data_IF_011883419260
#
_entry.id   IF_011883419260
#
_cell.length_a   1.000
_cell.length_b   1.000
_cell.length_c   1.000
_cell.angle_alpha   90.00
_cell.angle_beta   90.00
_cell.angle_gamma   90.00
#
_symmetry.space_group_name_H-M   'P 1'
#
loop_
_entity.id
_entity.type
_entity.pdbx_description
1 polymer ?
#
# COMPACT_ATOMS: atom_id res chain seq x y z
N UNK A 1 -25.99 19.05 4.71
CA UNK A 1 -26.11 19.05 2.99
C UNK A 1 -24.65 18.96 2.25
N UNK A 2 -23.55 19.32 3.30
CA UNK A 2 -22.42 19.18 2.31
C UNK A 2 -21.72 17.96 2.74
N UNK A 3 -22.16 16.87 3.36
CA UNK A 3 -21.74 15.54 3.66
C UNK A 3 -22.10 14.72 2.39
N UNK A 4 -23.49 14.89 1.58
CA UNK A 4 -24.52 14.50 0.90
C UNK A 4 -23.66 14.48 -0.61
N UNK A 5 -23.49 15.59 -0.78
CA UNK A 5 -22.22 16.47 -1.98
C UNK A 5 -21.34 15.83 -2.12
N UNK A 6 -20.02 15.71 -1.26
CA UNK A 6 -18.88 15.46 -1.11
C UNK A 6 -19.31 13.80 -1.11
N UNK A 7 -20.13 12.89 -1.42
CA UNK A 7 -20.38 11.27 -0.80
C UNK A 7 -20.36 11.43 -2.53
N UNK A 8 -21.22 12.22 -2.69
CA UNK A 8 -21.65 11.54 -4.50
C UNK A 8 -20.38 11.86 -5.34
N UNK A 9 -19.61 12.78 -5.08
CA UNK A 9 -18.61 13.34 -5.92
C UNK A 9 -17.47 12.08 -5.59
N UNK A 10 -17.28 11.63 -4.68
CA UNK A 10 -16.13 10.38 -4.66
C UNK A 10 -16.21 9.27 -4.98
N UNK A 11 -17.96 8.83 -4.99
CA UNK A 11 -18.34 7.88 -5.82
C UNK A 11 -18.01 7.74 -6.83
N UNK A 12 -18.49 9.10 -8.08
CA UNK A 12 -18.21 8.63 -9.77
C UNK A 12 -16.97 8.60 -9.62
N UNK A 13 -15.47 9.37 -8.97
CA UNK A 13 -14.39 9.24 -9.24
C UNK A 13 -14.00 7.58 -9.35
N UNK A 14 -14.57 7.01 -7.88
CA UNK A 14 -14.06 5.51 -8.01
C UNK A 14 -14.52 4.83 -9.27
N UNK A 15 -15.51 5.13 -9.70
CA UNK A 15 -16.49 4.34 -10.43
C UNK A 15 -15.90 4.38 -11.52
N UNK A 16 -14.72 5.74 -12.18
CA UNK A 16 -14.00 6.55 -13.34
C UNK A 16 -12.84 5.07 -13.12
N UNK A 17 -12.21 5.58 -12.02
CA UNK A 17 -10.97 4.87 -11.95
C UNK A 17 -11.16 3.62 -12.14
N UNK A 18 -12.10 2.95 -11.77
CA UNK A 18 -12.52 1.03 -11.64
C UNK A 18 -12.93 0.56 -13.14
N UNK A 19 -13.39 1.27 -13.88
CA UNK A 19 -13.65 0.89 -15.53
C UNK A 19 -12.56 1.40 -16.08
N UNK A 20 -11.59 2.34 -15.74
CA UNK A 20 -10.26 2.36 -16.71
C UNK A 20 -9.24 1.62 -15.85
N UNK A 21 -9.05 0.08 -16.79
CA UNK A 21 -7.46 -0.23 -16.21
C UNK A 21 -6.36 0.23 -15.77
N UNK A 22 -5.93 1.16 -17.14
CA UNK A 22 -4.64 2.51 -16.86
C UNK A 22 -5.19 3.58 -15.62
N UNK A 23 -5.78 3.69 -15.39
CA UNK A 23 -6.09 4.37 -14.47
C UNK A 23 -6.03 3.95 -12.66
N UNK A 24 -6.70 2.40 -13.15
CA UNK A 24 -7.05 1.64 -11.88
C UNK A 24 -5.27 1.52 -11.48
N UNK A 25 -4.35 0.74 -12.20
CA UNK A 25 -3.23 0.47 -11.89
C UNK A 25 -2.20 1.35 -12.22
N UNK A 26 -2.47 2.89 -12.40
CA UNK A 26 -1.86 4.06 -12.04
C UNK A 26 -2.09 4.56 -10.86
N UNK A 27 -3.41 4.34 -10.21
CA UNK A 27 -3.37 4.76 -8.58
C UNK A 27 -2.47 3.88 -7.84
N UNK A 28 -2.87 2.66 -8.50
CA UNK A 28 -1.84 1.14 -7.71
C UNK A 28 -0.41 1.81 -7.44
N UNK A 29 0.68 1.98 -9.00
CA UNK A 29 1.78 2.19 -8.58
C UNK A 29 2.07 3.35 -8.28
N UNK A 30 1.50 4.72 -8.21
CA UNK A 30 1.33 5.86 -7.91
C UNK A 30 1.53 5.99 -6.19
N UNK A 31 0.14 5.32 -5.70
CA UNK A 31 0.57 5.09 -4.29
C UNK A 31 1.57 4.45 -3.80
N UNK A 32 1.86 3.47 -4.23
CA UNK A 32 2.88 2.67 -3.88
C UNK A 32 4.29 3.52 -3.87
N UNK A 33 4.54 4.56 -5.24
CA UNK A 33 5.92 5.14 -5.04
C UNK A 33 5.77 6.49 -4.00
N UNK A 34 4.40 6.73 -3.65
CA UNK A 34 4.46 7.74 -2.44
C UNK A 34 4.77 6.89 -1.36
N UNK A 35 4.08 6.04 -1.18
CA UNK A 35 4.46 5.30 0.06
C UNK A 35 5.65 4.70 0.50
N UNK A 36 6.22 4.72 -0.67
CA UNK A 36 7.94 3.93 -0.61
C UNK A 36 8.79 5.34 -0.75
N UNK A 37 8.63 6.68 -1.35
CA UNK A 37 9.26 7.77 -1.09
C UNK A 37 9.10 8.40 0.49
N UNK A 38 7.82 8.20 1.00
CA UNK A 38 7.43 8.66 2.36
C UNK A 38 7.92 7.52 3.13
N UNK A 39 8.06 6.43 3.19
CA UNK A 39 8.67 5.73 3.93
C UNK A 39 10.26 5.91 4.28
N UNK A 40 11.04 5.78 2.91
CA UNK A 40 12.60 6.55 3.11
C UNK A 40 12.50 7.69 4.05
N UNK A 41 11.64 8.74 3.54
CA UNK A 41 11.82 10.00 4.09
C UNK A 41 11.70 9.95 5.80
N UNK A 42 11.30 9.49 6.44
CA UNK A 42 10.37 8.92 7.70
C UNK A 42 11.57 7.96 8.51
N UNK A 43 11.87 6.94 7.70
CA UNK A 43 13.02 5.84 7.90
C UNK A 43 13.62 5.75 9.40
N UNK A 44 14.50 8.05 8.86
CA UNK A 44 15.65 7.97 10.37
C UNK A 44 14.65 8.41 11.77
N UNK A 45 13.74 8.22 11.51
CA UNK A 45 12.54 9.04 12.44
C UNK A 45 11.63 7.92 13.25
N UNK A 46 11.88 6.42 12.57
CA UNK A 46 11.28 5.37 13.10
C UNK A 46 12.08 4.30 14.07
N UNK A 47 11.63 3.68 14.87
CA UNK A 47 11.91 3.07 16.01
C UNK A 47 11.97 1.42 14.61
N UNK A 48 12.63 0.55 15.37
CA UNK A 48 13.45 -0.67 14.51
C UNK A 48 11.69 -1.37 14.40
N UNK A 49 11.46 -2.10 13.79
CA UNK A 49 10.32 -3.23 13.35
C UNK A 49 9.05 -2.06 12.47
N UNK A 50 8.79 -1.15 12.02
CA UNK A 50 7.95 -0.57 11.33
C UNK A 50 8.06 -0.89 9.71
N UNK A 51 8.39 -2.28 9.24
CA UNK A 51 8.67 -1.88 7.79
C UNK A 51 7.56 -1.35 6.59
N UNK A 52 6.06 -1.40 7.80
CA UNK A 52 5.10 -1.45 6.30
C UNK A 52 4.08 -0.31 7.27
N UNK A 53 4.72 0.48 7.76
CA UNK A 53 3.75 1.82 7.76
C UNK A 53 3.31 2.74 7.30
N UNK A 54 4.32 3.34 6.23
CA UNK A 54 3.30 4.08 5.18
C UNK A 54 2.53 3.25 4.24
N UNK A 55 2.83 1.97 3.97
CA UNK A 55 2.17 0.88 2.70
C UNK A 55 0.61 0.47 3.28
N UNK A 56 0.67 0.18 4.43
CA UNK A 56 -0.77 0.38 4.90
C UNK A 56 -1.66 1.22 4.60
N UNK A 57 -2.16 2.62 4.91
CA UNK A 57 -2.71 3.54 3.81
C UNK A 57 -3.17 3.48 2.70
N UNK A 58 -1.49 3.17 1.79
CA UNK A 58 -1.46 3.37 0.41
C UNK A 58 -2.55 2.64 0.00
N UNK A 59 -2.27 0.86 0.71
CA UNK A 59 -3.02 -0.40 -0.06
C UNK A 59 -4.50 -0.43 0.02
N UNK A 60 -5.05 0.37 1.41
CA UNK A 60 -6.11 0.90 1.99
C UNK A 60 -6.98 1.65 0.56
N UNK A 61 -6.37 2.50 0.51
CA UNK A 61 -6.97 3.75 -0.02
C UNK A 61 -6.89 3.45 -1.22
N UNK A 62 -6.17 2.55 -1.89
CA UNK A 62 -5.99 2.16 -3.68
C UNK A 62 -6.75 1.06 -3.29
N UNK A 63 -7.24 -0.18 -2.71
CA UNK A 63 -8.68 -1.27 -2.50
C UNK A 63 -9.72 -0.11 -2.55
N UNK A 64 -10.08 0.99 -2.01
CA UNK A 64 -10.84 1.60 -1.91
C UNK A 64 -11.47 2.65 -3.16
N UNK A 65 -10.44 3.10 -3.94
CA UNK A 65 -10.40 4.21 -4.81
C UNK A 65 -10.48 3.32 -6.17
N UNK A 66 -9.49 2.34 -6.57
CA UNK A 66 -9.45 1.18 -7.78
C UNK A 66 -9.78 0.18 -7.86
N UNK A 67 -10.22 -0.59 -6.24
CA UNK A 67 -10.67 -1.60 -6.24
C UNK A 67 -9.92 -2.50 -5.79
N UNK A 68 -10.01 -4.02 -5.16
CA UNK A 68 -9.79 -5.05 -4.74
C UNK A 68 -8.19 -5.50 -6.02
N UNK A 69 -8.31 -5.75 -7.00
CA UNK A 69 -7.14 -5.96 -7.84
C UNK A 69 -6.11 -5.15 -7.94
N UNK A 70 -6.35 -3.27 -7.51
CA UNK A 70 -5.58 -2.98 -7.85
C UNK A 70 -4.87 -2.41 -6.04
N UNK A 71 -5.77 -2.42 -5.02
CA UNK A 71 -5.17 -2.79 -4.01
C UNK A 71 -3.90 -4.03 -3.82
N UNK A 72 -4.30 -5.28 -4.03
CA UNK A 72 -3.52 -6.11 -4.28
C UNK A 72 -2.16 -5.90 -5.29
N UNK A 73 -2.38 -5.42 -6.21
CA UNK A 73 -1.00 -4.57 -6.61
C UNK A 73 0.32 -4.00 -6.58
N UNK A 74 -0.68 -2.92 -5.46
CA UNK A 74 -0.30 -1.82 -4.53
C UNK A 74 0.33 -2.72 -3.44
N UNK A 75 -0.31 -3.67 -2.94
CA UNK A 75 0.29 -4.39 -1.60
C UNK A 75 1.31 -5.58 -1.98
N UNK A 76 1.17 -6.33 -3.36
CA UNK A 76 2.68 -7.03 -3.46
C UNK A 76 4.03 -6.18 -3.67
N UNK A 77 3.55 -5.18 -4.71
CA UNK A 77 4.99 -3.94 -4.56
C UNK A 77 5.24 -3.62 -3.46
N UNK A 78 4.28 -3.37 -2.16
CA UNK A 78 4.40 -2.69 -0.67
C UNK A 78 5.80 -4.18 -0.43
N UNK A 79 5.18 -5.15 -0.56
CA UNK A 79 5.81 -6.11 0.63
C UNK A 79 7.09 -6.27 -0.34
N UNK A 80 7.56 -6.35 -1.61
CA UNK A 80 8.67 -6.46 -2.04
C UNK A 80 9.22 -5.50 -1.92
N UNK A 81 9.20 -4.31 -1.35
CA UNK A 81 9.81 -3.16 -1.28
C UNK A 81 9.81 -3.45 0.16
N UNK A 82 9.50 -3.07 0.83
CA UNK A 82 9.50 -3.25 2.61
C UNK A 82 10.56 -4.81 2.73
N UNK A 83 10.34 -5.78 2.01
CA UNK A 83 11.08 -7.23 2.36
C UNK A 83 13.03 -6.36 2.02
N UNK A 84 13.05 -6.12 0.72
CA UNK A 84 14.09 -5.94 0.51
C UNK A 84 14.61 -4.56 1.04
N UNK A 85 14.02 -3.59 1.12
CA UNK A 85 14.96 -2.22 1.88
C UNK A 85 14.68 -2.23 3.48
N UNK A 86 13.31 -2.71 3.93
CA UNK A 86 13.39 -2.32 5.30
C UNK A 86 13.18 -3.20 6.53
N UNK A 87 13.37 -4.48 6.40
CA UNK A 87 13.40 -5.73 6.94
C UNK A 87 14.68 -6.55 6.68
N UNK A 88 15.80 -6.85 7.90
CA UNK A 88 16.92 -7.33 7.94
C UNK A 88 16.83 -8.78 7.88
N UNK A 89 17.32 -9.17 6.80
CA UNK A 89 18.53 -9.05 6.05
C UNK A 89 18.23 -7.92 4.92
N UNK A 90 18.87 -6.59 4.88
CA UNK A 90 18.82 -5.60 4.21
C UNK A 90 19.23 -5.86 2.61
N UNK A 91 18.56 -5.02 1.53
CA UNK A 91 19.24 -5.33 0.13
C UNK A 91 19.14 -6.76 -0.42
N UNK A 92 18.20 -7.24 0.11
CA UNK A 92 18.04 -9.11 -0.23
C UNK A 92 16.57 -9.66 -0.24
N UNK A 93 15.98 -11.06 -0.36
CA UNK A 93 14.74 -11.36 -0.24
C UNK A 93 15.27 -12.40 0.46
N UNK A 94 16.00 -12.38 1.85
CA UNK A 94 16.20 -13.52 2.87
C UNK A 94 15.30 -13.71 4.27
N UNK A 95 14.88 -14.81 3.91
CA UNK A 95 13.64 -15.11 4.99
C UNK A 95 13.88 -15.33 6.23
N UNK A 96 13.69 -14.55 7.15
CA UNK A 96 14.50 -14.92 8.63
C UNK A 96 13.02 -14.94 9.33
N UNK A 97 13.26 -15.27 10.79
CA UNK A 97 12.05 -14.69 11.64
C UNK A 97 11.59 -13.92 11.65
N UNK A 98 11.99 -12.74 11.75
CA UNK A 98 11.35 -11.16 11.31
C UNK A 98 10.54 -10.98 10.12
N UNK A 99 11.17 -11.21 9.11
CA UNK A 99 10.53 -11.31 7.53
C UNK A 99 9.23 -11.70 7.72
N UNK A 100 9.60 -13.25 7.77
CA UNK A 100 8.70 -13.91 8.11
C UNK A 100 7.30 -13.47 9.02
N UNK A 101 7.37 -12.99 10.08
CA UNK A 101 6.31 -12.76 11.01
C UNK A 101 5.93 -11.09 10.21
N UNK A 102 6.39 -10.02 9.95
CA UNK A 102 6.61 -9.02 9.14
C UNK A 102 5.40 -9.07 8.42
N UNK A 103 6.03 -10.13 7.05
CA UNK A 103 5.12 -9.64 5.67
C UNK A 103 4.01 -10.68 6.04
N UNK A 104 4.04 -11.73 6.95
CA UNK A 104 2.45 -12.56 7.31
C UNK A 104 1.70 -11.55 7.92
N UNK A 105 2.39 -10.83 8.56
CA UNK A 105 1.28 -9.62 9.48
C UNK A 105 0.21 -8.88 8.10
N UNK A 106 1.43 -7.98 7.38
CA UNK A 106 1.24 -7.07 6.70
C UNK A 106 0.00 -8.06 5.49
N UNK A 107 0.45 -8.80 4.82
CA UNK A 107 -0.30 -9.51 3.75
C UNK A 107 -1.76 -10.01 4.48
N UNK A 108 -1.67 -10.32 5.37
CA UNK A 108 -3.50 -11.04 6.29
C UNK A 108 -3.97 -9.87 6.30
N UNK A 109 -3.67 -8.43 7.07
CA UNK A 109 -4.41 -7.45 7.18
C UNK A 109 -4.43 -6.34 5.47
N UNK A 110 -3.63 -6.84 4.61
CA UNK A 110 -4.20 -6.38 3.36
C UNK A 110 -5.30 -6.62 2.64
N UNK A 111 -4.71 -8.48 3.00
CA UNK A 111 -5.98 -9.30 2.35
C UNK A 111 -7.55 -9.17 3.09
N UNK A 112 -7.53 -8.18 4.27
CA UNK A 112 -9.01 -8.28 4.90
C UNK A 112 -9.94 -7.04 4.78
N UNK A 113 -8.66 -5.91 4.34
CA UNK A 113 -9.33 -4.88 3.39
C UNK A 113 -9.87 -4.87 2.37
#
# INVERSE_FOLDING_TARGET
>A
MAYKFLQSRMFHVAETVRKDPVLKYGVAVGSFIVATLLRFAVDPYLPPGFPFLTFFPAVILTGFLAGTGAGTVCAVLSTLAAWYWFIEPFNTFGLGYQSFVAILFFVTVAAVD
#
